data_IF_910257894167
#
_entry.id   IF_910257894167
#
_cell.length_a   1.000
_cell.length_b   1.000
_cell.length_c   1.000
_cell.angle_alpha   90.00
_cell.angle_beta   90.00
_cell.angle_gamma   90.00
#
_symmetry.space_group_name_H-M   'P 1'
#
loop_
_entity.id
_entity.type
_entity.pdbx_description
1 polymer ?
#
# COMPACT_ATOMS: atom_id res chain seq x y z
N UNK A 1 -8.30 -15.51 -29.69
CA UNK A 1 -8.79 -14.57 -28.88
C UNK A 1 -7.92 -14.46 -27.75
N UNK A 2 -6.54 -15.21 -27.45
CA UNK A 2 -5.07 -15.19 -26.82
C UNK A 2 -4.26 -14.13 -26.90
N UNK A 3 -4.59 -13.51 -27.64
CA UNK A 3 -2.79 -12.30 -28.21
C UNK A 3 -3.38 -10.78 -27.69
N UNK A 4 -4.68 -10.57 -27.39
CA UNK A 4 -4.98 -9.27 -26.62
C UNK A 4 -4.29 -9.51 -25.22
N UNK A 5 -5.15 -10.62 -24.39
CA UNK A 5 -5.45 -10.89 -23.44
C UNK A 5 -3.99 -10.83 -22.89
N UNK A 6 -2.78 -11.67 -23.17
CA UNK A 6 -1.24 -11.31 -23.24
C UNK A 6 -0.87 -10.17 -23.55
N UNK A 7 -0.81 -9.64 -24.65
CA UNK A 7 -0.76 -8.28 -24.66
C UNK A 7 -0.84 -7.31 -23.29
N UNK A 8 -2.12 -7.11 -22.78
CA UNK A 8 -2.58 -6.44 -21.94
C UNK A 8 -1.94 -6.70 -20.24
N UNK A 9 -1.63 -8.07 -20.11
CA UNK A 9 -0.88 -8.84 -18.57
C UNK A 9 0.53 -8.60 -18.73
N UNK A 10 1.20 -8.55 -20.12
CA UNK A 10 2.55 -7.82 -20.38
C UNK A 10 2.85 -6.41 -20.03
N UNK A 11 2.08 -5.88 -20.37
CA UNK A 11 2.11 -4.19 -20.13
C UNK A 11 1.63 -3.75 -18.66
N UNK A 12 0.77 -4.74 -18.06
CA UNK A 12 0.60 -4.45 -16.42
C UNK A 12 2.08 -4.89 -15.61
N UNK A 13 2.61 -5.62 -16.08
CA UNK A 13 3.83 -6.35 -15.54
C UNK A 13 4.90 -5.27 -15.88
N UNK A 14 4.76 -4.75 -17.03
CA UNK A 14 6.07 -3.87 -16.95
C UNK A 14 5.82 -3.16 -16.11
N UNK A 15 4.23 -2.36 -16.01
CA UNK A 15 4.05 -1.02 -15.55
C UNK A 15 4.41 -1.73 -13.91
N UNK A 16 4.32 -2.35 -13.28
CA UNK A 16 4.89 -3.03 -11.91
C UNK A 16 5.97 -2.81 -11.80
N UNK A 17 6.82 -3.50 -12.42
CA UNK A 17 8.26 -3.34 -12.39
C UNK A 17 8.81 -2.15 -12.42
N UNK A 18 8.09 -1.13 -13.30
CA UNK A 18 8.82 0.04 -13.22
C UNK A 18 8.52 0.60 -12.19
N UNK A 19 7.59 0.41 -11.49
CA UNK A 19 6.76 1.34 -9.93
C UNK A 19 8.03 0.73 -9.19
N UNK A 20 8.14 -0.82 -9.04
CA UNK A 20 9.12 -1.29 -8.43
C UNK A 20 10.31 -0.57 -8.20
N UNK A 21 11.27 -0.56 -9.29
CA UNK A 21 12.11 -0.15 -9.99
C UNK A 21 12.82 1.64 -9.37
N UNK A 22 11.48 2.19 -9.39
CA UNK A 22 11.56 3.83 -9.29
C UNK A 22 10.93 3.96 -7.74
N UNK A 23 10.41 3.01 -6.98
CA UNK A 23 10.47 3.23 -5.90
C UNK A 23 11.98 2.94 -5.29
N UNK A 24 12.43 1.69 -5.50
CA UNK A 24 13.81 1.09 -5.08
C UNK A 24 14.75 2.53 -4.65
N UNK A 25 14.92 2.98 -6.57
CA UNK A 25 16.12 4.35 -6.77
C UNK A 25 15.49 4.89 -5.81
N UNK A 26 14.55 5.24 -5.20
CA UNK A 26 13.82 7.09 -4.35
C UNK A 26 14.60 6.42 -2.75
N UNK A 27 14.32 5.03 -2.92
CA UNK A 27 14.41 4.79 -0.85
C UNK A 27 15.41 5.33 -0.24
N UNK A 28 16.45 6.01 -0.74
CA UNK A 28 17.64 6.42 -0.06
C UNK A 28 17.30 8.20 -0.08
N UNK A 29 16.43 8.48 -0.53
CA UNK A 29 15.74 10.36 -0.53
C UNK A 29 14.26 9.93 -0.20
N UNK A 30 13.93 8.56 -0.34
CA UNK A 30 12.07 9.05 -0.58
C UNK A 30 12.03 10.02 1.74
N UNK A 31 12.37 9.12 2.62
CA UNK A 31 12.12 9.75 3.53
C UNK A 31 12.28 11.28 3.73
N UNK A 32 12.94 11.65 3.40
CA UNK A 32 13.51 13.38 3.42
C UNK A 32 12.04 14.20 2.89
N UNK A 33 11.15 13.72 1.93
CA UNK A 33 10.33 14.66 1.12
C UNK A 33 8.66 13.61 1.97
N UNK A 34 8.44 12.91 2.64
CA UNK A 34 7.60 11.91 2.60
C UNK A 34 6.82 12.54 4.15
N UNK A 35 6.73 14.27 4.34
CA UNK A 35 5.73 14.83 5.22
C UNK A 35 4.65 14.26 4.59
N UNK A 36 4.35 14.57 3.87
CA UNK A 36 2.78 14.31 3.23
C UNK A 36 2.04 12.60 3.66
N UNK A 37 3.26 11.77 3.24
CA UNK A 37 2.56 10.30 3.85
C UNK A 37 2.77 10.37 4.86
N UNK A 38 3.72 11.02 5.73
CA UNK A 38 3.85 10.52 7.28
C UNK A 38 2.48 11.09 8.08
N UNK A 39 2.02 12.15 7.76
CA UNK A 39 0.69 13.25 8.25
C UNK A 39 -0.43 11.93 8.00
N UNK A 40 -0.95 11.49 6.98
CA UNK A 40 -1.86 10.80 6.40
C UNK A 40 -1.93 9.54 7.27
N UNK A 41 -0.46 8.59 7.20
CA UNK A 41 -0.36 7.72 7.83
C UNK A 41 -0.65 7.57 9.40
N UNK A 42 0.10 8.75 10.02
CA UNK A 42 -0.76 8.93 11.25
C UNK A 42 -1.79 8.59 11.62
N UNK A 43 -2.44 9.74 10.95
CA UNK A 43 -4.10 9.80 10.74
C UNK A 43 -4.74 8.23 10.52
N UNK A 44 -4.13 7.14 9.50
CA UNK A 44 -4.66 6.12 9.42
C UNK A 44 -4.46 5.06 10.98
N UNK A 45 -2.93 5.61 11.41
CA UNK A 45 -2.78 4.52 12.88
C UNK A 45 -3.29 5.15 13.78
N UNK A 46 -4.06 5.95 13.91
CA UNK A 46 -4.71 6.03 14.71
C UNK A 46 -6.33 5.25 14.91
N UNK A 47 -6.60 4.87 13.73
CA UNK A 47 -7.93 3.98 13.68
C UNK A 47 -7.31 2.35 14.12
N UNK A 48 -6.15 2.06 14.52
CA UNK A 48 -5.47 0.70 15.12
C UNK A 48 -5.16 1.02 16.59
N UNK A 49 -5.49 -0.23 17.53
CA UNK A 49 -5.26 -0.07 18.58
C UNK A 49 -4.42 0.32 19.36
N UNK A 50 -3.89 1.29 20.10
CA UNK A 50 -2.53 1.50 20.68
C UNK A 50 -1.60 0.48 21.25
N UNK A 51 -2.22 -0.92 22.02
CA UNK A 51 -1.59 -2.01 22.15
C UNK A 51 -1.84 -2.63 21.27
N UNK A 52 -1.04 -3.05 20.44
CA UNK A 52 -1.15 -4.53 19.32
C UNK A 52 -0.43 -5.95 19.85
N UNK A 53 -0.08 -5.50 21.44
CA UNK A 53 0.67 -7.10 21.75
C UNK A 53 -0.23 -8.76 21.43
N UNK A 54 0.91 -9.64 20.79
CA UNK A 54 0.36 -11.01 20.02
C UNK A 54 -1.05 -10.39 19.27
N UNK A 55 -0.73 -9.34 18.57
CA UNK A 55 -1.29 -8.87 16.92
C UNK A 55 -0.54 -9.15 16.03
N UNK A 56 -0.79 -10.18 14.84
CA UNK A 56 -0.16 -10.32 13.54
C UNK A 56 -0.77 -9.02 12.86
N UNK A 57 0.09 -8.31 11.93
CA UNK A 57 -0.21 -7.07 11.38
C UNK A 57 1.03 -7.19 10.29
N UNK A 58 0.04 -7.13 8.88
CA UNK A 58 0.24 -6.80 7.94
C UNK A 58 0.29 -5.47 7.75
N UNK A 59 1.75 -4.55 7.58
CA UNK A 59 2.05 -3.35 6.64
C UNK A 59 2.30 -3.56 5.32
N UNK A 60 1.09 -3.41 4.58
CA UNK A 60 1.34 -3.18 3.11
C UNK A 60 1.23 -2.37 2.37
N UNK A 61 2.77 -2.39 1.34
CA UNK A 61 2.78 -1.15 0.65
C UNK A 61 4.20 -0.23 1.74
N UNK A 62 4.78 -1.11 2.89
CA UNK A 62 5.52 -0.53 4.20
C UNK A 62 6.57 0.05 3.65
N UNK A 63 6.80 0.52 2.17
CA UNK A 63 8.20 1.51 1.84
C UNK A 63 9.31 1.39 2.39
N UNK A 64 9.78 2.37 3.03
CA UNK A 64 10.94 2.36 4.09
C UNK A 64 10.94 2.01 5.37
N UNK A 65 9.48 1.40 5.80
CA UNK A 65 9.71 0.62 7.09
C UNK A 65 8.83 1.77 8.49
N UNK A 66 8.39 3.48 7.85
CA UNK A 66 8.30 4.25 8.65
C UNK A 66 7.20 3.40 9.87
N UNK A 67 5.94 3.64 8.94
CA UNK A 67 4.92 2.72 9.99
C UNK A 67 4.90 1.03 10.47
N UNK A 68 5.60 0.57 9.63
CA UNK A 68 5.93 -1.09 10.44
C UNK A 68 6.94 -0.85 11.87
N UNK A 69 7.90 0.05 11.68
CA UNK A 69 8.39 0.39 13.65
C UNK A 69 7.42 0.81 14.07
N UNK A 70 6.60 1.63 13.79
CA UNK A 70 5.73 2.10 14.64
C UNK A 70 4.88 0.88 15.60
N UNK A 71 3.93 0.22 14.53
CA UNK A 71 3.42 -1.23 14.82
C UNK A 71 4.58 -2.38 15.22
N UNK A 72 5.42 -2.24 15.52
CA UNK A 72 6.56 -3.00 16.34
C UNK A 72 6.02 -2.17 17.78
N UNK A 73 6.79 -1.22 17.82
CA UNK A 73 6.34 -0.33 19.15
C UNK A 73 5.15 -0.38 19.85
N UNK A 74 4.32 -0.65 19.05
CA UNK A 74 2.55 -1.07 19.86
C UNK A 74 2.81 -2.14 20.03
N UNK A 75 3.94 -3.33 20.33
CA UNK A 75 4.02 -4.75 20.76
C UNK A 75 3.77 -5.95 19.54
N UNK A 76 3.28 -5.43 18.48
CA UNK A 76 2.62 -6.07 17.04
C UNK A 76 4.01 -7.58 16.51
N UNK A 77 3.67 -8.50 15.91
CA UNK A 77 4.44 -9.10 14.96
C UNK A 77 3.88 -8.47 13.69
N UNK A 78 4.73 -8.24 13.07
CA UNK A 78 5.05 -7.15 11.59
C UNK A 78 4.99 -7.71 10.59
N UNK A 79 4.77 -8.31 9.69
CA UNK A 79 5.09 -7.90 8.01
C UNK A 79 4.98 -7.37 7.32
N UNK A 80 6.39 -6.63 6.96
CA UNK A 80 6.57 -5.68 5.95
C UNK A 80 6.29 -6.45 4.24
N UNK A 81 5.55 -5.89 3.64
CA UNK A 81 5.24 -6.35 2.56
C UNK A 81 5.33 -4.84 1.33
N UNK A 82 5.95 -5.13 0.31
CA UNK A 82 5.89 -4.29 -0.81
C UNK A 82 6.06 -5.12 -2.07
N UNK A 83 6.19 -4.38 -3.25
CA UNK A 83 6.76 -4.50 -4.15
C UNK A 83 8.16 -4.57 -4.43
N UNK A 84 8.80 -3.44 -3.65
CA UNK A 84 10.38 -2.96 -4.14
C UNK A 84 10.81 -3.56 -3.18
N UNK A 85 11.98 -4.54 -3.93
CA UNK A 85 12.93 -4.74 -2.57
C UNK A 85 13.88 -4.15 -2.50
N UNK A 86 14.66 -2.86 -2.37
CA UNK A 86 14.88 -1.62 -2.65
C UNK A 86 14.19 -0.92 -0.91
N UNK A 87 12.88 -0.93 -1.15
CA UNK A 87 12.25 -0.29 0.02
C UNK A 87 12.08 -1.68 1.11
N UNK A 88 12.30 -2.93 1.08
CA UNK A 88 12.24 -3.55 2.16
C UNK A 88 13.72 -3.88 2.84
N UNK A 89 14.68 -3.13 2.19
CA UNK A 89 16.30 -3.39 2.19
C UNK A 89 16.12 -2.27 3.28
N UNK A 90 15.60 -1.12 3.19
CA UNK A 90 15.39 0.22 3.74
C UNK A 90 14.42 -0.49 5.26
N UNK A 91 13.22 -0.60 5.11
CA UNK A 91 12.77 -1.34 6.38
C UNK A 91 13.04 -2.25 7.25
N UNK A 92 14.27 -2.95 6.44
CA UNK A 92 15.19 -4.11 7.34
C UNK A 92 16.20 -3.20 8.29
N UNK A 93 16.79 -2.46 7.43
CA UNK A 93 18.01 -1.84 8.19
C UNK A 93 16.78 -0.79 9.63
N UNK A 94 15.99 0.23 9.01
CA UNK A 94 14.91 0.49 10.09
C UNK A 94 14.45 -0.32 11.09
N UNK A 95 13.69 -1.35 10.87
CA UNK A 95 12.84 -2.15 12.18
C UNK A 95 14.23 -3.81 12.50
N UNK A 96 15.01 -3.51 11.83
CA UNK A 96 15.70 -4.69 12.48
C UNK A 96 15.32 -6.45 12.00
N UNK A 97 15.62 -7.28 12.61
CA UNK A 97 14.58 -8.94 12.33
C UNK A 97 13.69 -9.36 13.99
N UNK A 98 13.28 -8.37 14.18
CA UNK A 98 12.90 -8.93 16.20
C UNK A 98 11.55 -8.40 15.58
N UNK A 99 10.54 -9.66 15.70
CA UNK A 99 9.00 -9.57 15.57
C UNK A 99 8.83 -9.30 14.04
N UNK A 100 10.00 -9.32 12.95
CA UNK A 100 9.42 -8.73 12.02
C UNK A 100 9.83 -9.41 10.60
N UNK A 101 8.95 -9.56 9.75
CA UNK A 101 9.46 -10.17 8.49
C UNK A 101 9.16 -9.74 7.02
N UNK A 102 10.00 -9.71 5.94
CA UNK A 102 9.94 -9.52 5.00
C UNK A 102 9.48 -9.24 3.61
N UNK A 103 9.04 -8.88 3.22
CA UNK A 103 8.28 -10.56 1.86
C UNK A 103 7.91 -9.04 0.47
N UNK A 104 8.65 -9.63 -0.66
CA UNK A 104 8.63 -8.58 -1.88
C UNK A 104 6.68 -9.51 -2.46
N UNK A 105 5.75 -8.68 -2.41
CA UNK A 105 4.39 -8.97 -2.70
C UNK A 105 4.18 -7.89 -3.36
N UNK A 106 3.38 -8.58 -4.18
CA UNK A 106 1.98 -7.75 -5.26
C UNK A 106 0.47 -7.64 -4.06
N UNK A 107 0.25 -6.58 -4.12
CA UNK A 107 -0.88 -6.52 -3.03
C UNK A 107 -2.20 -7.24 -3.41
N UNK A 108 -2.28 -7.23 -5.36
CA UNK A 108 -3.53 -7.56 -6.29
C UNK A 108 -3.27 -9.36 -6.09
N UNK A 109 -2.20 -9.62 -5.76
CA UNK A 109 -1.85 -11.55 -5.16
C UNK A 109 -1.06 -11.80 -3.98
N UNK A 110 -1.42 -11.82 -2.67
CA UNK A 110 -0.50 -11.86 -1.51
C UNK A 110 -0.37 -13.24 -1.39
N UNK A 111 1.08 -13.50 -1.17
CA UNK A 111 1.57 -14.65 -0.94
C UNK A 111 1.10 -15.92 0.77
N UNK A 112 0.39 -15.12 1.41
CA UNK A 112 -0.29 -15.52 2.51
C UNK A 112 -1.57 -16.14 2.86
N UNK A 113 -1.76 -17.02 3.48
CA UNK A 113 -2.13 -17.79 3.96
C UNK A 113 -3.94 -16.94 4.75
N UNK A 114 -4.90 -17.85 3.65
CA UNK A 114 -6.51 -16.81 4.41
C UNK A 114 -6.68 -17.03 6.27
N UNK A 115 -7.06 -15.57 6.31
CA UNK A 115 -6.99 -15.75 8.16
C UNK A 115 -5.75 -15.59 8.99
N UNK A 116 -4.48 -15.07 8.45
CA UNK A 116 -2.92 -15.11 8.94
C UNK A 116 -3.02 -13.64 9.47
N UNK A 117 -4.13 -12.81 9.64
CA UNK A 117 -3.49 -11.68 10.21
C UNK A 117 -5.02 -10.97 10.78
N UNK A 118 -4.28 -10.64 11.79
CA UNK A 118 -5.13 -9.70 12.92
C UNK A 118 -5.47 -8.15 12.20
N UNK A 119 -4.49 -7.41 11.95
CA UNK A 119 -4.88 -6.25 11.18
C UNK A 119 -3.99 -6.91 9.86
N UNK A 120 -4.59 -5.34 8.73
CA UNK A 120 -3.85 -5.04 7.40
C UNK A 120 -3.81 -3.76 7.62
N UNK A 121 -3.02 -2.66 7.50
CA UNK A 121 -2.35 -1.47 7.60
C UNK A 121 -1.76 -1.15 6.37
N UNK A 122 -2.13 -0.58 5.60
CA UNK A 122 -1.77 0.00 3.89
C UNK A 122 -2.03 1.32 3.72
N UNK A 123 -0.45 2.50 3.62
CA UNK A 123 -1.06 3.75 3.78
C UNK A 123 -0.28 4.36 2.33
N UNK A 124 -1.23 4.68 1.81
CA UNK A 124 -0.82 5.46 0.70
C UNK A 124 -0.28 4.64 -0.79
N UNK A 125 -0.74 3.36 -0.57
CA UNK A 125 -0.01 2.23 -1.45
C UNK A 125 -1.32 1.79 -2.95
N UNK A 126 -2.47 1.42 -2.27
CA UNK A 126 -3.24 1.11 -3.33
C UNK A 126 -3.65 1.88 -4.19
N UNK A 127 -3.15 2.95 -4.50
CA UNK A 127 -3.55 3.86 -5.34
C UNK A 127 -2.34 3.50 -6.66
N UNK A 128 -1.61 2.62 -6.43
CA UNK A 128 -0.86 1.69 -8.02
C UNK A 128 -1.19 0.71 -7.84
N UNK A 129 -2.15 -0.04 -7.78
CA UNK A 129 -2.58 -1.05 -8.00
C UNK A 129 -3.46 -1.07 -9.27
N UNK A 130 -3.78 -1.85 -10.16
CA UNK A 130 -4.45 -1.61 -11.35
C UNK A 130 -5.57 -1.76 -11.39
N UNK A 131 -6.48 -2.25 -10.35
CA UNK A 131 -7.79 -2.66 -9.79
C UNK A 131 -7.70 -2.50 -8.28
N UNK A 132 -8.64 -2.08 -7.80
CA UNK A 132 -8.46 -1.90 -6.56
C UNK A 132 -9.61 -3.33 -5.75
N UNK A 133 -9.94 -3.38 -6.61
CA UNK A 133 -10.96 -4.37 -6.13
C UNK A 133 -10.51 -5.76 -5.88
N UNK A 134 -9.23 -5.99 -6.18
CA UNK A 134 -8.14 -7.01 -6.36
C UNK A 134 -7.58 -7.26 -4.85
N UNK A 135 -6.51 -5.72 -4.58
CA UNK A 135 -5.77 -5.74 -3.42
C UNK A 135 -6.76 -6.21 -1.89
N UNK A 136 -8.27 -5.35 -2.61
CA UNK A 136 -9.39 -5.61 -1.36
C UNK A 136 -9.65 -7.08 -1.10
N UNK A 137 -9.72 -7.80 -2.07
CA UNK A 137 -10.19 -8.80 -1.90
C UNK A 137 -9.44 -9.64 -0.89
N UNK A 138 -7.98 -9.56 -1.75
CA UNK A 138 -6.81 -10.17 -0.81
C UNK A 138 -6.43 -10.01 0.54
N UNK A 139 -6.82 -8.57 0.92
CA UNK A 139 -6.77 -7.82 2.56
C UNK A 139 -7.93 -8.78 2.68
N UNK A 140 -9.20 -8.64 2.26
CA UNK A 140 -10.67 -9.38 3.03
C UNK A 140 -9.85 -10.83 3.00
N UNK A 141 -9.23 -11.92 2.20
CA UNK A 141 -8.83 -13.22 2.49
C UNK A 141 -8.07 -13.40 3.04
N UNK A 142 -7.37 -12.57 3.99
CA UNK A 142 -5.84 -12.73 4.91
C UNK A 142 -6.32 -12.70 6.20
N UNK A 143 -7.21 -11.42 6.13
CA UNK A 143 -8.01 -11.22 7.67
C UNK A 143 -8.72 -12.27 8.58
N UNK A 144 -8.23 -12.40 10.17
CA UNK A 144 -8.90 -13.13 10.56
C UNK A 144 -10.68 -12.85 10.74
N UNK A 145 -11.04 -13.70 11.48
CA UNK A 145 -12.88 -13.81 11.46
C UNK A 145 -13.17 -12.29 11.86
N UNK A 146 -12.24 -11.96 13.01
CA UNK A 146 -12.57 -10.34 13.75
C UNK A 146 -11.24 -9.09 13.41
N UNK A 147 -10.37 -9.71 12.17
CA UNK A 147 -9.59 -9.13 11.88
C UNK A 147 -9.59 -7.23 10.89
N UNK A 148 -8.79 -6.45 10.90
CA UNK A 148 -9.64 -5.39 10.83
C UNK A 148 -8.72 -4.91 9.73
N UNK A 149 -8.58 -4.33 8.46
CA UNK A 149 -7.79 -3.69 7.38
C UNK A 149 -8.45 -2.07 7.36
N UNK A 150 -7.33 -1.24 7.56
CA UNK A 150 -7.16 0.45 6.77
C UNK A 150 -6.27 0.42 6.25
N UNK A 151 -6.76 1.65 5.17
CA UNK A 151 -6.13 1.92 4.22
C UNK A 151 -6.31 3.01 3.43
N UNK A 152 -5.51 4.41 3.37
CA UNK A 152 -5.68 5.22 2.53
C UNK A 152 -5.08 5.14 1.11
N UNK A 153 -5.88 6.12 0.50
CA UNK A 153 -5.39 5.87 -1.06
C UNK A 153 -6.40 7.37 -1.57
N UNK A 154 -5.06 7.81 -3.09
CA UNK A 154 -5.46 9.44 -3.67
C UNK A 154 -6.91 8.87 -4.28
N UNK A 155 -7.66 9.53 -4.65
CA UNK A 155 -8.71 9.66 -5.38
C UNK A 155 -8.78 11.21 -6.66
N UNK A 156 -9.29 11.06 -7.11
CA UNK A 156 -9.93 12.12 -8.26
C UNK A 156 -10.11 13.49 -6.95
N UNK A 157 -9.45 14.43 -7.94
CA UNK A 157 -9.57 15.64 -6.89
C UNK A 157 -8.61 15.84 -5.63
N UNK A 158 -7.23 15.15 -5.49
CA UNK A 158 -6.33 14.71 -4.91
C UNK A 158 -5.41 15.35 -5.24
N UNK A 159 -4.71 16.26 -4.64
CA UNK A 159 -3.51 17.26 -5.55
C UNK A 159 -4.07 17.78 -6.66
N UNK A 160 -4.70 18.84 -6.63
CA UNK A 160 -5.33 19.62 -7.34
C UNK A 160 -4.77 20.83 -7.73
N UNK A 161 -4.06 21.22 -6.19
CA UNK A 161 -3.06 22.53 -6.18
C UNK A 161 -1.89 21.96 -7.05
N UNK A 162 -1.74 21.12 -6.81
CA UNK A 162 -0.51 20.46 -7.41
C UNK A 162 -0.26 20.19 -8.78
N UNK A 163 -1.73 20.21 -9.48
CA UNK A 163 -1.86 19.59 -10.73
C UNK A 163 -2.39 20.88 -11.22
N UNK A 164 -2.85 21.70 -11.03
CA UNK A 164 -2.91 23.02 -11.38
C UNK A 164 -1.97 23.99 -11.47
N UNK A 165 -0.66 23.99 -10.90
CA UNK A 165 0.42 24.63 -10.63
C UNK A 165 1.07 24.26 -11.74
N UNK A 166 1.42 22.77 -12.25
CA UNK A 166 2.05 21.91 -13.22
C UNK A 166 1.42 22.53 -14.67
N UNK A 167 0.11 22.20 -14.31
CA UNK A 167 -0.54 22.66 -15.90
C UNK A 167 -0.26 24.46 -16.33
N UNK A 168 0.16 25.25 -15.13
CA UNK A 168 0.54 26.35 -15.83
C UNK A 168 2.06 26.60 -16.64
N UNK A 169 2.63 25.69 -16.27
CA UNK A 169 4.41 25.35 -16.51
C UNK A 169 4.17 24.90 -18.30
N UNK A 170 3.41 23.71 -18.14
CA UNK A 170 3.52 22.78 -19.72
C UNK A 170 2.44 21.77 -19.80
N UNK A 171 2.60 21.03 -20.92
CA UNK A 171 1.17 20.38 -21.06
C UNK A 171 1.55 19.12 -20.33
N UNK A 172 2.47 18.65 -19.55
CA UNK A 172 2.76 17.04 -19.57
C UNK A 172 2.03 16.58 -18.36
N UNK A 173 1.79 15.58 -17.89
CA UNK A 173 1.50 14.83 -16.93
C UNK A 173 2.30 14.65 -16.20
N UNK A 174 2.47 15.42 -15.15
CA UNK A 174 3.26 15.84 -13.78
C UNK A 174 2.37 15.00 -12.61
N UNK A 175 0.92 14.66 -12.30
CA UNK A 175 0.34 14.04 -11.96
C UNK A 175 -0.30 12.65 -12.32
N UNK A 176 -0.37 11.43 -11.78
CA UNK A 176 -1.13 10.76 -11.85
C UNK A 176 -2.61 10.36 -12.03
N UNK A 177 -3.33 10.22 -12.68
CA UNK A 177 -4.79 10.29 -12.90
C UNK A 177 -5.22 9.00 -11.85
N UNK A 178 -6.09 9.12 -10.65
CA UNK A 178 -6.71 8.62 -9.79
C UNK A 178 -7.77 8.27 -9.66
N UNK A 179 -8.17 7.19 -8.84
CA UNK A 179 -9.73 6.74 -9.28
C UNK A 179 -10.48 7.29 -8.32
N UNK A 180 -11.80 7.64 -9.38
CA UNK A 180 -12.78 8.23 -8.31
C UNK A 180 -13.51 7.79 -6.75
N UNK A 181 -13.99 8.89 -6.00
CA UNK A 181 -14.31 8.04 -4.58
C UNK A 181 -15.48 7.13 -5.21
N UNK A 182 -16.26 7.12 -6.15
CA UNK A 182 -17.64 6.17 -6.52
C UNK A 182 -16.86 5.08 -6.92
N UNK A 183 -15.78 4.80 -7.69
CA UNK A 183 -14.90 3.36 -7.96
C UNK A 183 -14.23 3.15 -6.36
N UNK A 184 -13.83 3.85 -5.37
CA UNK A 184 -13.53 2.68 -4.17
C UNK A 184 -14.71 2.58 -3.90
N UNK A 185 -15.94 3.22 -3.84
CA UNK A 185 -17.31 2.57 -3.12
C UNK A 185 -17.33 1.40 -3.51
N UNK A 186 -17.58 0.87 -4.92
CA UNK A 186 -17.64 -0.19 -5.62
C UNK A 186 -16.80 -1.36 -5.54
N UNK A 187 -15.57 -0.86 -5.41
CA UNK A 187 -14.25 -2.42 -5.34
C UNK A 187 -14.51 -2.42 -4.06
N UNK A 188 -14.96 -1.56 -2.97
CA UNK A 188 -15.28 -2.00 -1.58
C UNK A 188 -16.39 -2.82 -1.23
N UNK A 189 -17.41 -2.80 -2.06
CA UNK A 189 -18.66 -3.52 -2.10
C UNK A 189 -18.52 -4.83 -2.95
N UNK A 190 -17.88 -4.57 -3.84
CA UNK A 190 -17.22 -6.11 -4.66
C UNK A 190 -16.25 -7.12 -4.10
N UNK A 191 -15.60 -6.24 -3.19
CA UNK A 191 -14.24 -7.05 -2.15
C UNK A 191 -15.23 -7.73 -0.86
N UNK A 192 -16.73 -7.69 -1.03
CA UNK A 192 -17.44 -7.71 0.36
C UNK A 192 -17.06 -7.21 1.80
N UNK A 193 -16.33 -5.95 1.66
CA UNK A 193 -15.82 -5.61 2.66
C UNK A 193 -16.79 -4.56 2.95
N UNK A 194 -17.05 -4.53 4.44
CA UNK A 194 -17.76 -3.69 5.18
C UNK A 194 -16.92 -3.19 6.03
N UNK A 195 -17.26 -1.35 5.59
CA UNK A 195 -17.32 -0.21 6.13
C UNK A 195 -17.66 0.04 7.31
N UNK A 196 -16.88 0.67 8.03
CA UNK A 196 -17.06 0.96 9.29
C UNK A 196 -16.36 3.12 9.33
#
# INVERSE_FOLDING_TARGET
MDNAENMVLDNVHQDKEAIASSFGKAADTYDKHAAFQRDVGHRLLEKLPSDLTNKRVLDLGCGTGYFSQLLLERGASVVCADLSQGMLDKARERCGDHNVRYVVADAESLPFEDASFDYVFSSLALQWCVDLSYPLREIRRILAANGKGCFSTLVDGSLRELRDSWAKIDTYQHVNNFITLNQVKIALAQSRCHNH
#
